data_IF_848412303390
#
_entry.id   IF_848412303390
#
_cell.length_a   1.000
_cell.length_b   1.000
_cell.length_c   1.000
_cell.angle_alpha   90.00
_cell.angle_beta   90.00
_cell.angle_gamma   90.00
#
_symmetry.space_group_name_H-M   'P 1'
#
loop_
_entity.id
_entity.type
_entity.pdbx_description
1 polymer ?
#
# COMPACT_ATOMS: atom_id res chain seq x y z
N UNK A 1 39.48 18.69 -14.99
CA UNK A 1 38.43 18.39 -14.19
C UNK A 1 37.26 18.99 -14.68
N UNK A 2 36.36 18.23 -14.99
CA UNK A 2 34.83 19.00 -15.17
C UNK A 2 34.35 18.44 -14.00
N UNK A 3 33.83 19.69 -13.41
CA UNK A 3 32.60 19.54 -12.60
C UNK A 3 31.54 19.41 -13.49
N UNK A 4 30.70 18.86 -13.27
CA UNK A 4 29.25 18.12 -13.62
C UNK A 4 28.56 18.86 -13.04
N UNK A 5 27.96 20.39 -13.09
CA UNK A 5 26.60 21.07 -12.60
C UNK A 5 25.72 20.25 -12.69
N UNK A 6 25.33 19.16 -11.95
CA UNK A 6 23.68 18.74 -12.08
C UNK A 6 22.71 20.15 -11.69
N UNK A 7 21.97 20.46 -12.84
CA UNK A 7 21.67 20.85 -13.17
C UNK A 7 20.01 19.86 -12.05
N UNK A 8 19.13 20.96 -11.23
CA UNK A 8 18.45 20.75 -10.08
C UNK A 8 17.35 20.93 -11.37
N UNK A 9 15.91 19.88 -11.78
CA UNK A 9 14.77 20.41 -12.51
C UNK A 9 14.51 21.53 -11.51
N UNK A 10 13.38 21.91 -11.98
CA UNK A 10 13.24 22.96 -10.68
C UNK A 10 11.91 21.80 -9.97
N UNK A 11 11.65 22.13 -8.80
CA UNK A 11 10.75 22.04 -8.40
C UNK A 11 9.37 22.20 -8.74
N UNK A 12 7.85 21.28 -8.90
CA UNK A 12 6.82 22.38 -9.61
C UNK A 12 6.24 22.65 -8.09
N UNK A 13 6.76 23.73 -7.92
CA UNK A 13 6.49 24.22 -6.45
C UNK A 13 4.79 24.71 -6.85
N UNK A 14 3.95 23.82 -6.35
CA UNK A 14 2.56 24.90 -7.18
C UNK A 14 1.54 23.85 -7.45
N UNK A 15 1.81 22.37 -7.06
CA UNK A 15 1.05 21.74 -7.67
C UNK A 15 -0.34 21.76 -5.67
N UNK A 16 -1.44 22.51 -6.29
CA UNK A 16 -2.13 22.11 -5.22
C UNK A 16 -2.30 20.77 -4.53
N UNK A 17 -1.69 20.29 -3.84
CA UNK A 17 -1.63 18.63 -3.09
C UNK A 17 -3.28 18.03 -3.32
N UNK A 18 -3.99 17.83 -4.10
CA UNK A 18 -5.09 17.59 -3.70
C UNK A 18 -5.34 15.99 -3.95
N UNK A 19 -5.76 15.14 -2.60
CA UNK A 19 -5.62 13.96 -2.57
C UNK A 19 -6.51 12.69 -3.65
N UNK A 20 -5.60 12.77 -4.80
CA UNK A 20 -5.94 12.18 -6.12
C UNK A 20 -5.19 10.66 -5.63
N UNK A 21 -6.35 9.82 -5.69
CA UNK A 21 -6.65 8.22 -6.27
C UNK A 21 -6.52 8.18 -7.51
N UNK A 22 -5.68 7.78 -8.45
CA UNK A 22 -5.29 7.75 -9.73
C UNK A 22 -5.61 5.89 -9.68
N UNK A 23 -6.87 5.88 -10.91
CA UNK A 23 -7.31 4.64 -11.30
C UNK A 23 -6.90 4.69 -12.52
N UNK A 24 -5.70 3.40 -13.35
CA UNK A 24 -5.29 2.97 -14.16
C UNK A 24 -6.42 1.55 -15.05
N UNK A 25 -5.53 0.70 -15.53
CA UNK A 25 -5.80 -0.29 -16.39
C UNK A 25 -6.18 -1.37 -14.74
N UNK A 26 -7.18 -2.16 -16.00
CA UNK A 26 -7.69 -3.84 -14.84
C UNK A 26 -6.95 -4.83 -15.46
N UNK A 27 -6.68 -5.52 -14.30
CA UNK A 27 -6.88 -7.01 -14.12
C UNK A 27 -7.94 -7.85 -13.78
N UNK A 28 -7.75 -9.11 -14.70
CA UNK A 28 -8.07 -10.36 -14.28
C UNK A 28 -8.49 -10.73 -12.87
N UNK A 29 -9.60 -10.21 -12.30
CA UNK A 29 -9.94 -10.56 -10.61
C UNK A 29 -9.96 -11.84 -10.56
N UNK A 30 -10.46 -12.62 -11.12
CA UNK A 30 -10.38 -14.76 -11.20
C UNK A 30 -9.13 -15.08 -10.94
N UNK A 31 -8.43 -14.67 -12.09
CA UNK A 31 -6.67 -14.95 -11.88
C UNK A 31 -6.28 -14.24 -10.64
N UNK A 32 -6.00 -13.07 -10.84
CA UNK A 32 -5.77 -12.72 -9.36
C UNK A 32 -5.97 -13.68 -7.62
N UNK A 33 -7.01 -13.77 -7.69
CA UNK A 33 -8.37 -14.72 -6.89
C UNK A 33 -7.25 -16.27 -6.79
N UNK A 34 -6.99 -16.98 -7.98
CA UNK A 34 -6.64 -17.96 -8.17
C UNK A 34 -5.36 -18.22 -7.06
N UNK A 35 -4.08 -17.16 -8.14
CA UNK A 35 -3.02 -16.85 -7.68
C UNK A 35 -2.69 -16.65 -6.28
N UNK A 36 -4.02 -15.77 -5.46
CA UNK A 36 -3.79 -15.36 -4.29
C UNK A 36 -3.91 -16.49 -3.70
N UNK A 37 -4.10 -17.59 -3.80
CA UNK A 37 -5.17 -19.08 -2.81
C UNK A 37 -3.45 -19.79 -3.18
N UNK A 38 -2.85 -19.66 -3.79
CA UNK A 38 -2.07 -20.34 -4.36
C UNK A 38 -0.75 -19.59 -3.34
N UNK A 39 -0.09 -18.28 -3.31
CA UNK A 39 0.66 -17.75 -2.77
C UNK A 39 0.40 -17.52 -1.20
N UNK A 40 -1.01 -17.55 -0.58
CA UNK A 40 -1.04 -17.39 0.94
C UNK A 40 -0.99 -18.79 1.37
N UNK A 41 -0.88 -20.23 1.08
CA UNK A 41 -1.45 -21.23 1.51
C UNK A 41 0.07 -21.75 2.25
N UNK A 42 -0.50 -21.83 3.68
CA UNK A 42 0.62 -22.30 4.45
C UNK A 42 1.35 -21.11 4.97
N UNK A 43 1.12 -19.91 4.73
CA UNK A 43 2.15 -18.66 4.81
C UNK A 43 1.12 -18.22 6.35
N UNK A 44 1.95 -17.96 7.66
CA UNK A 44 2.07 -17.73 8.16
C UNK A 44 1.69 -16.02 8.72
N UNK A 45 1.20 -14.99 8.49
CA UNK A 45 1.10 -13.92 8.40
C UNK A 45 2.29 -13.14 9.56
N UNK A 46 2.19 -13.64 10.85
CA UNK A 46 3.20 -13.11 12.23
C UNK A 46 4.74 -12.81 11.59
N UNK A 47 5.16 -13.90 10.22
CA UNK A 47 6.24 -13.50 9.67
C UNK A 47 6.67 -12.47 9.15
N UNK A 48 5.45 -12.03 8.49
CA UNK A 48 5.08 -10.80 7.48
C UNK A 48 5.85 -9.26 8.31
N UNK A 49 6.45 -8.65 7.40
CA UNK A 49 6.70 -7.09 8.01
C UNK A 49 4.96 -6.61 8.66
N UNK A 50 5.37 -6.19 9.64
CA UNK A 50 3.90 -5.67 10.87
C UNK A 50 3.18 -6.59 10.51
N UNK A 51 2.93 -8.02 10.76
CA UNK A 51 2.01 -9.07 10.79
C UNK A 51 1.54 -8.81 9.62
N UNK A 52 1.28 -8.33 8.34
CA UNK A 52 0.05 -8.28 7.27
C UNK A 52 0.94 -8.16 5.95
N UNK A 53 2.26 -9.21 5.96
CA UNK A 53 2.71 -8.65 4.61
C UNK A 53 3.24 -9.80 4.09
N UNK A 54 3.31 -10.26 2.61
CA UNK A 54 3.47 -11.53 2.21
C UNK A 54 4.55 -11.09 1.07
N UNK A 55 5.61 -11.24 1.33
CA UNK A 55 6.74 -10.87 -0.30
C UNK A 55 6.60 -12.13 -1.03
N UNK A 56 6.71 -11.86 -2.59
CA UNK A 56 6.10 -12.59 -3.55
C UNK A 56 7.28 -13.32 -4.27
N UNK A 57 8.84 -12.31 -4.27
CA UNK A 57 9.95 -12.84 -4.39
C UNK A 57 11.08 -12.22 -3.24
N UNK A 58 11.82 -13.22 -3.84
CA UNK A 58 13.21 -12.81 -3.01
C UNK A 58 14.51 -12.27 -3.59
N UNK A 59 14.38 -12.07 -5.38
CA UNK A 59 14.79 -12.05 -6.31
C UNK A 59 15.81 -10.30 -6.16
N UNK A 60 16.77 -10.24 -6.06
CA UNK A 60 17.12 -8.71 -6.38
C UNK A 60 15.84 -7.81 -6.80
N UNK A 61 15.41 -6.99 -6.17
CA UNK A 61 14.31 -6.17 -6.93
C UNK A 61 15.01 -5.23 -7.45
N UNK A 62 15.97 -4.55 -7.16
CA UNK A 62 17.12 -3.47 -7.44
C UNK A 62 18.73 -4.30 -7.27
N UNK A 63 19.53 -3.26 -8.57
CA UNK A 63 20.72 -3.62 -8.44
C UNK A 63 21.73 -3.32 -7.36
N UNK A 64 21.50 -2.10 -6.63
CA UNK A 64 21.97 -1.58 -5.21
C UNK A 64 21.82 -2.50 -4.03
N UNK A 65 21.39 -3.72 -4.09
CA UNK A 65 21.30 -5.18 -3.26
C UNK A 65 20.60 -4.72 -2.09
N UNK A 66 20.56 -3.66 -1.74
CA UNK A 66 19.19 -3.07 -0.38
C UNK A 66 18.63 -3.68 -0.58
N UNK A 67 18.26 -5.08 0.64
CA UNK A 67 16.41 -5.60 0.59
C UNK A 67 16.04 -4.69 1.46
N UNK A 68 14.64 -4.38 0.28
CA UNK A 68 13.88 -3.20 0.81
C UNK A 68 13.39 -3.86 2.33
N UNK A 69 12.92 -2.87 3.60
CA UNK A 69 12.36 -3.65 4.78
C UNK A 69 11.00 -4.47 4.45
N UNK A 70 10.12 -4.18 3.06
CA UNK A 70 8.73 -5.02 3.26
C UNK A 70 9.22 -6.00 2.47
N UNK A 71 10.39 -6.77 1.93
CA UNK A 71 10.68 -7.88 1.31
C UNK A 71 11.29 -8.76 2.37
N UNK A 72 11.47 -8.31 3.99
CA UNK A 72 12.16 -8.91 4.91
C UNK A 72 11.12 -9.71 5.86
N UNK A 73 11.25 -10.65 5.89
CA UNK A 73 10.68 -11.63 6.71
C UNK A 73 11.08 -11.71 8.03
N UNK A 74 9.92 -12.34 9.03
CA UNK A 74 11.12 -12.55 10.30
C UNK A 74 11.09 -14.10 10.36
N UNK A 75 12.21 -14.41 10.97
CA UNK A 75 12.46 -15.79 11.41
C UNK A 75 11.69 -16.26 12.67
N UNK A 76 12.02 -17.36 12.71
CA UNK A 76 11.40 -18.18 14.11
C UNK A 76 12.05 -17.49 15.39
N UNK A 77 13.28 -17.23 14.91
CA UNK A 77 14.39 -16.83 16.57
C UNK A 77 13.74 -14.93 16.58
N UNK A 78 13.05 -14.59 15.56
CA UNK A 78 12.44 -12.84 16.11
C UNK A 78 13.28 -12.25 15.28
N UNK A 79 14.47 -12.62 14.48
CA UNK A 79 14.68 -11.96 13.58
C UNK A 79 14.54 -11.35 11.95
N UNK A 80 14.41 -10.02 11.26
CA UNK A 80 14.31 -9.93 9.96
C UNK A 80 15.32 -10.55 8.92
N UNK A 81 15.14 -11.77 8.39
CA UNK A 81 15.58 -11.78 7.32
C UNK A 81 15.15 -11.94 5.97
N UNK A 82 15.93 -11.71 4.52
CA UNK A 82 15.68 -11.94 3.55
C UNK A 82 14.61 -13.33 2.67
N UNK A 83 15.15 -14.38 3.46
CA UNK A 83 14.67 -15.45 3.22
C UNK A 83 13.24 -15.75 3.50
N UNK A 84 12.20 -14.90 2.15
CA UNK A 84 10.65 -14.80 2.06
C UNK A 84 10.88 -16.22 0.55
N UNK A 85 9.84 -17.32 0.98
CA UNK A 85 9.82 -17.74 -0.31
C UNK A 85 9.54 -17.21 -1.63
N UNK A 86 9.96 -17.98 -2.66
CA UNK A 86 9.98 -17.18 -3.53
C UNK A 86 8.46 -17.90 -4.15
N UNK A 87 7.36 -16.95 -4.18
CA UNK A 87 5.80 -17.92 -4.29
C UNK A 87 5.86 -17.33 -6.48
N UNK A 88 6.70 -16.18 -6.73
CA UNK A 88 5.97 -15.49 -7.80
C UNK A 88 6.21 -17.05 -8.87
N UNK A 89 7.19 -17.93 -8.53
CA UNK A 89 7.19 -19.31 -9.81
C UNK A 89 5.75 -19.90 -9.42
N UNK A 90 5.15 -19.57 -8.29
CA UNK A 90 4.10 -20.84 -8.74
C UNK A 90 2.98 -20.33 -8.92
N UNK A 91 2.97 -18.44 -9.08
CA UNK A 91 1.84 -17.62 -9.19
C UNK A 91 1.97 -17.22 -10.65
N UNK A 92 1.97 -17.71 -12.09
CA UNK A 92 1.70 -17.38 -13.20
C UNK A 92 0.87 -16.02 -13.50
N UNK A 93 0.00 -15.85 -12.79
CA UNK A 93 -0.49 -14.36 -12.99
C UNK A 93 0.28 -13.06 -12.49
N UNK A 94 0.34 -13.69 -11.14
CA UNK A 94 1.49 -12.67 -10.47
C UNK A 94 2.51 -12.10 -11.25
N UNK A 95 3.20 -13.10 -11.98
CA UNK A 95 4.44 -13.28 -12.31
C UNK A 95 4.02 -12.19 -14.27
N UNK A 96 3.12 -12.11 -14.67
CA UNK A 96 2.90 -11.71 -16.04
C UNK A 96 3.06 -10.25 -15.59
N UNK A 97 2.02 -10.10 -14.25
CA UNK A 97 2.25 -8.34 -13.89
C UNK A 97 3.12 -7.84 -13.65
N UNK A 98 3.60 -8.76 -13.02
CA UNK A 98 5.26 -8.54 -12.69
C UNK A 98 6.24 -7.86 -13.77
N UNK A 99 6.01 -8.74 -14.72
CA UNK A 99 6.95 -8.68 -16.09
C UNK A 99 6.28 -7.43 -16.75
N UNK A 100 5.06 -6.72 -16.32
CA UNK A 100 4.33 -6.26 -17.34
C UNK A 100 5.16 -4.56 -17.01
N UNK A 101 5.81 -4.79 -15.85
CA UNK A 101 5.96 -3.39 -15.45
C UNK A 101 7.47 -2.77 -15.61
N UNK A 102 8.32 -2.98 -16.74
CA UNK A 102 9.47 -2.48 -17.33
C UNK A 102 10.60 -1.36 -16.57
N UNK A 103 10.10 -1.29 -14.91
CA UNK A 103 10.88 -0.61 -14.13
C UNK A 103 11.35 -1.54 -12.97
N UNK A 104 12.05 -1.00 -12.70
CA UNK A 104 13.04 -1.95 -11.61
C UNK A 104 12.20 -1.65 -9.80
N UNK A 105 11.97 -3.01 -9.18
CA UNK A 105 10.71 -3.17 -8.53
C UNK A 105 11.42 -3.26 -6.43
N UNK A 106 11.39 -2.32 -5.90
CA UNK A 106 12.03 -2.42 -4.91
C UNK A 106 11.33 -3.31 -4.25
N UNK A 107 9.91 -3.44 -4.25
CA UNK A 107 8.86 -4.34 -3.84
C UNK A 107 8.21 -5.09 -4.42
N UNK A 108 7.37 -6.22 -4.03
CA UNK A 108 6.16 -6.83 -4.79
C UNK A 108 6.13 -7.87 -3.73
N UNK A 109 4.61 -7.54 -3.08
CA UNK A 109 4.12 -8.33 -2.29
C UNK A 109 2.45 -8.01 -2.10
N UNK A 110 2.25 -9.17 -1.29
CA UNK A 110 0.30 -9.19 -0.89
C UNK A 110 0.26 -8.24 0.60
N UNK A 111 -0.66 -7.03 0.57
CA UNK A 111 -1.17 -6.59 1.93
C UNK A 111 -2.01 -7.71 2.60
N UNK A 112 -1.99 -8.02 3.60
CA UNK A 112 -3.47 -8.36 4.18
C UNK A 112 -3.70 -7.31 5.37
N UNK A 113 -5.36 -7.36 4.68
CA UNK A 113 -5.91 -6.07 5.80
C UNK A 113 -6.85 -7.26 6.95
N UNK A 114 -6.71 -7.61 7.79
CA UNK A 114 -7.60 -8.44 8.61
C UNK A 114 -9.45 -8.44 8.57
N UNK A 115 -10.33 -8.66 8.81
CA UNK A 115 -11.36 -8.59 8.91
C UNK A 115 -11.03 -7.61 10.12
N UNK A 116 -12.30 -6.62 10.47
CA UNK A 116 -12.78 -5.51 11.79
C UNK A 116 -10.95 -4.76 12.05
N UNK A 117 -10.57 -4.37 11.48
CA UNK A 117 -8.99 -4.02 11.25
C UNK A 117 -8.99 -2.52 11.11
N UNK A 118 -8.48 -1.35 11.23
CA UNK A 118 -7.88 -0.82 10.51
C UNK A 118 -5.74 -0.31 10.19
N UNK A 119 -5.71 0.22 9.00
CA UNK A 119 -4.33 0.90 9.94
C UNK A 119 -4.09 2.01 10.65
N UNK A 120 -2.93 2.48 11.15
CA UNK A 120 -3.21 3.93 11.91
C UNK A 120 -3.07 4.80 10.85
N UNK A 121 -3.08 5.85 10.98
CA UNK A 121 -3.04 6.97 9.97
C UNK A 121 -1.52 7.25 10.11
N UNK A 122 -0.88 6.91 8.83
CA UNK A 122 0.24 7.33 8.19
C UNK A 122 0.46 7.12 6.86
N UNK A 123 2.23 8.09 7.03
CA UNK A 123 2.70 7.96 5.56
C UNK A 123 4.36 7.09 5.65
N UNK A 124 3.85 6.64 4.34
CA UNK A 124 5.08 5.75 3.85
C UNK A 124 6.15 6.47 3.97
N UNK A 125 6.99 6.31 5.34
CA UNK A 125 8.19 6.72 4.99
C UNK A 125 9.56 6.07 4.44
N UNK A 126 9.43 4.74 4.43
CA UNK A 126 10.54 3.56 3.36
C UNK A 126 10.39 3.59 2.11
N UNK A 127 9.15 4.53 1.59
CA UNK A 127 9.03 4.89 -0.03
C UNK A 127 9.85 5.88 -0.63
N UNK A 128 11.17 6.03 -0.99
CA UNK A 128 12.63 6.66 -1.72
C UNK A 128 11.38 7.34 -1.96
N UNK A 129 12.43 8.54 -2.38
CA UNK A 129 11.82 9.70 -3.26
C UNK A 129 11.19 9.77 -4.86
N UNK A 130 11.95 8.20 -5.35
CA UNK A 130 11.61 7.90 -6.77
C UNK A 130 11.47 6.89 -6.81
N UNK A 131 10.50 6.48 -5.72
CA UNK A 131 9.85 5.34 -5.80
C UNK A 131 8.31 5.02 -6.08
N UNK A 132 7.53 4.35 -6.27
CA UNK A 132 6.06 4.85 -6.77
C UNK A 132 5.33 3.38 -6.19
N UNK A 133 4.36 3.93 -5.07
CA UNK A 133 3.76 2.36 -4.84
C UNK A 133 2.17 2.56 -5.48
N UNK A 134 2.24 1.48 -6.27
CA UNK A 134 0.86 1.02 -7.15
C UNK A 134 0.05 -0.15 -5.70
N UNK A 135 -0.94 0.01 -6.28
CA UNK A 135 -1.80 -1.32 -5.35
C UNK A 135 -2.81 -2.22 -6.27
N UNK A 136 -3.30 -2.91 -6.60
CA UNK A 136 -4.15 -4.13 -6.86
C UNK A 136 -4.73 -4.61 -6.29
N UNK A 137 -6.43 -4.02 -5.62
CA UNK A 137 -7.05 -4.88 -4.85
C UNK A 137 -7.21 -6.37 -5.24
N UNK A 138 -7.34 -7.34 -4.44
CA UNK A 138 -7.82 -8.54 -5.20
C UNK A 138 -8.45 -8.97 -4.87
N UNK A 139 -9.46 -9.07 -3.29
CA UNK A 139 -10.05 -9.50 -2.09
C UNK A 139 -10.64 -7.37 -1.77
N UNK A 140 -11.72 -7.08 -2.52
CA UNK A 140 -12.10 -5.68 -1.69
C UNK A 140 -13.82 -5.64 -2.13
N UNK A 141 -14.43 -5.32 -0.99
CA UNK A 141 -15.79 -4.90 -0.63
C UNK A 141 -16.14 -3.36 -0.14
N UNK A 142 -17.27 -3.30 -0.54
CA UNK A 142 -17.71 -2.00 -0.52
C UNK A 142 -17.74 -1.53 1.02
N UNK A 143 -17.73 -2.24 2.37
CA UNK A 143 -17.73 -1.45 3.41
C UNK A 143 -15.93 -1.89 3.73
N UNK A 144 -15.33 -1.50 2.88
CA UNK A 144 -14.07 -1.20 2.43
C UNK A 144 -13.22 -0.06 2.74
N UNK A 145 -12.88 0.90 3.22
CA UNK A 145 -12.28 2.87 3.22
C UNK A 145 -11.04 2.83 3.19
N UNK A 146 -10.51 3.03 1.98
CA UNK A 146 -9.54 3.76 1.85
C UNK A 146 -9.42 5.15 1.67
N UNK A 147 -8.69 5.87 3.11
CA UNK A 147 -8.90 7.36 3.30
C UNK A 147 -7.66 7.97 3.13
N UNK A 148 -7.36 8.77 2.01
CA UNK A 148 -6.22 10.16 2.03
C UNK A 148 -6.49 11.17 1.88
N UNK A 149 -5.62 12.39 2.96
CA UNK A 149 -5.54 13.17 3.13
C UNK A 149 -4.96 14.11 2.35
N UNK A 150 -5.57 15.56 2.43
CA UNK A 150 -5.09 16.26 0.89
C UNK A 150 -4.08 17.75 1.90
N UNK A 151 -3.71 16.79 3.26
CA UNK A 151 -2.36 17.63 4.22
C UNK A 151 -1.97 16.86 4.59
N UNK A 152 -0.21 17.74 4.72
CA UNK A 152 0.86 16.76 4.64
C UNK A 152 1.31 16.55 6.27
N UNK A 153 0.25 17.36 7.05
CA UNK A 153 0.62 17.18 8.53
C UNK A 153 -0.67 16.83 9.38
N UNK A 154 -0.08 15.87 10.50
CA UNK A 154 -1.03 15.16 11.15
C UNK A 154 -1.52 16.11 11.71
N UNK A 155 -1.32 17.14 12.88
CA UNK A 155 -1.79 18.28 13.64
C UNK A 155 -2.75 19.10 13.04
N UNK A 156 -2.90 18.58 11.81
CA UNK A 156 -4.19 19.27 11.37
C UNK A 156 -5.51 18.75 11.21
N UNK A 157 -5.17 17.27 11.36
CA UNK A 157 -6.65 16.59 12.20
C UNK A 157 -7.34 16.93 13.47
N UNK A 158 -8.43 17.44 13.04
CA UNK A 158 -9.23 17.31 14.64
C UNK A 158 -9.88 15.90 14.79
N UNK A 159 -9.17 15.92 16.39
CA UNK A 159 -9.62 14.18 16.89
C UNK A 159 -10.62 14.77 17.59
N UNK A 160 -11.85 14.10 17.81
CA UNK A 160 -12.79 13.44 18.48
C UNK A 160 -13.04 12.86 19.31
N UNK A 161 -13.23 12.52 20.88
CA UNK A 161 -13.15 11.53 21.09
C UNK A 161 -11.82 10.52 21.63
N UNK A 162 -11.90 9.27 21.48
CA UNK A 162 -11.11 8.28 21.45
C UNK A 162 -9.99 8.29 20.28
N UNK A 163 -8.97 8.37 20.45
CA UNK A 163 -7.67 7.89 19.21
C UNK A 163 -7.78 6.66 18.56
N UNK A 164 -8.80 6.62 18.04
CA UNK A 164 -8.76 6.05 16.89
C UNK A 164 -7.68 5.18 15.96
N UNK A 165 -7.43 6.38 15.73
CA UNK A 165 -6.10 6.34 14.56
C UNK A 165 -5.12 5.38 14.93
N UNK A 166 -4.80 5.24 16.53
CA UNK A 166 -4.27 3.71 16.79
C UNK A 166 -4.79 2.66 17.19
N UNK A 167 -6.29 2.78 16.90
CA UNK A 167 -6.70 1.12 16.99
C UNK A 167 -6.28 0.16 15.55
N UNK A 168 -5.98 -0.87 15.69
CA UNK A 168 -5.55 -1.27 14.74
C UNK A 168 -6.25 -2.33 14.39
N UNK A 169 -6.97 -3.44 15.84
CA UNK A 169 -7.40 -4.59 15.56
C UNK A 169 -8.70 -4.41 17.06
N UNK A 170 -9.77 -3.82 16.27
CA UNK A 170 -11.18 -3.51 17.04
C UNK A 170 -11.65 -4.81 17.56
N UNK A 171 -11.90 -6.14 17.53
CA UNK A 171 -11.84 -7.43 18.30
C UNK A 171 -11.00 -7.65 19.27
N UNK A 172 -10.12 -7.32 18.84
CA UNK A 172 -8.67 -7.57 20.30
C UNK A 172 -9.22 -6.39 21.06
N UNK A 173 -9.43 -5.04 20.95
CA UNK A 173 -9.91 -3.72 21.99
C UNK A 173 -11.32 -4.21 22.54
N UNK A 174 -11.95 -4.88 21.73
CA UNK A 174 -13.42 -5.29 22.01
C UNK A 174 -14.60 -4.06 21.65
N UNK A 175 -13.76 -3.43 20.46
CA UNK A 175 -14.86 -2.37 19.85
C UNK A 175 -15.70 -2.67 18.72
N UNK A 176 -17.37 -2.63 18.80
CA UNK A 176 -17.68 -3.16 17.69
C UNK A 176 -17.65 -2.77 16.89
N UNK A 177 -18.16 -2.84 15.17
CA UNK A 177 -17.79 -2.72 13.94
C UNK A 177 -18.42 -1.10 13.84
N UNK A 178 -19.63 -1.12 14.29
CA UNK A 178 -20.64 0.42 14.64
C UNK A 178 -20.16 1.30 15.39
N UNK A 179 -19.40 1.17 15.87
CA UNK A 179 -19.06 1.86 17.07
C UNK A 179 -17.39 2.86 16.03
N UNK A 180 -16.99 1.70 15.37
CA UNK A 180 -15.93 2.00 14.88
C UNK A 180 -16.23 2.77 13.30
N UNK A 181 -17.19 2.21 12.95
CA UNK A 181 -18.19 3.30 11.19
C UNK A 181 -18.64 4.55 11.98
N UNK A 182 -19.15 4.74 13.10
CA UNK A 182 -19.52 6.19 14.02
C UNK A 182 -18.58 6.57 14.29
N UNK A 183 -17.36 6.76 14.35
CA UNK A 183 -16.21 7.16 14.84
C UNK A 183 -15.13 7.29 13.05
N UNK A 184 -15.25 6.74 12.35
CA UNK A 184 -14.67 6.85 10.84
C UNK A 184 -15.70 8.15 10.60
N UNK A 185 -16.81 8.09 10.24
CA UNK A 185 -17.89 8.88 9.52
C UNK A 185 -17.62 10.14 10.35
N UNK A 186 -17.79 10.44 12.14
CA UNK A 186 -17.53 11.54 12.15
C UNK A 186 -16.17 12.18 12.20
N UNK A 187 -15.36 11.20 12.01
CA UNK A 187 -13.76 11.72 11.57
C UNK A 187 -13.72 12.03 10.17
N UNK A 188 -14.44 11.92 9.35
CA UNK A 188 -14.80 12.16 7.93
C UNK A 188 -15.37 13.54 7.68
N UNK A 189 -16.49 13.34 8.30
CA UNK A 189 -17.39 14.65 8.68
C UNK A 189 -16.53 15.63 9.32
N UNK A 190 -15.50 15.78 10.33
CA UNK A 190 -14.95 16.84 10.84
C UNK A 190 -13.96 17.31 10.16
N UNK A 191 -13.30 16.32 9.29
CA UNK A 191 -11.95 16.88 8.21
C UNK A 191 -12.21 16.41 6.57
N UNK A 192 -13.98 16.64 6.21
CA UNK A 192 -14.11 16.85 4.84
C UNK A 192 -13.13 17.67 3.84
N UNK A 193 -13.09 18.66 4.33
CA UNK A 193 -12.22 19.61 3.83
C UNK A 193 -10.45 19.14 3.42
N UNK A 194 -9.94 18.12 4.30
CA UNK A 194 -8.76 17.06 4.37
C UNK A 194 -8.72 15.95 4.41
N UNK A 195 -9.55 15.24 4.15
CA UNK A 195 -9.60 13.77 3.72
C UNK A 195 -10.48 13.79 2.16
N UNK A 196 -10.23 12.79 1.77
CA UNK A 196 -10.69 11.98 0.86
C UNK A 196 -11.39 10.65 0.98
N UNK A 197 -12.15 9.80 0.90
CA UNK A 197 -12.67 8.52 1.53
C UNK A 197 -12.73 7.95 -0.29
N UNK A 198 -12.40 6.86 -0.38
CA UNK A 198 -12.58 6.30 -1.32
C UNK A 198 -12.66 4.48 -1.14
N UNK A 199 -13.58 3.98 -2.28
CA UNK A 199 -13.74 2.49 -2.61
C UNK A 199 -12.99 2.39 -3.68
N UNK A 200 -11.89 1.34 -3.33
CA UNK A 200 -11.57 0.97 -4.19
C UNK A 200 -11.98 -0.65 -4.48
N UNK A 201 -11.85 -1.22 -6.08
CA UNK A 201 -12.70 -2.28 -6.75
C UNK A 201 -11.21 -3.09 -7.21
N UNK A 202 -11.86 -4.48 -6.90
CA UNK A 202 -10.91 -5.64 -7.73
C UNK A 202 -10.55 -5.15 -8.45
N UNK A 203 -9.32 -5.82 -8.78
CA UNK A 203 -8.67 -5.92 -9.97
C UNK A 203 -8.35 -4.64 -10.54
N UNK A 204 -8.59 -3.62 -10.29
CA UNK A 204 -7.83 -1.86 -11.01
C UNK A 204 -6.46 -1.69 -9.98
N UNK A 205 -5.94 -1.38 -11.00
CA UNK A 205 -4.53 -0.51 -10.41
C UNK A 205 -4.69 0.68 -10.65
N UNK A 206 -4.40 0.97 -8.67
CA UNK A 206 -4.40 2.43 -8.00
C UNK A 206 -3.14 2.77 -7.72
N UNK A 207 -2.25 4.22 -8.05
CA UNK A 207 -1.88 4.74 -7.62
C UNK A 207 -2.31 6.42 -6.66
N UNK A 208 -1.19 6.69 -5.67
CA UNK A 208 -1.95 7.66 -4.70
C UNK A 208 -0.41 8.03 -4.15
N UNK A 209 0.15 9.29 -4.40
CA UNK A 209 1.53 9.35 -3.39
C UNK A 209 1.62 8.92 -1.69
N UNK A 210 2.04 7.26 -1.79
CA UNK A 210 1.86 7.23 -0.11
C UNK A 210 2.52 8.17 0.80
N UNK A 211 4.05 8.50 0.36
CA UNK A 211 5.08 9.65 1.53
C UNK A 211 4.57 10.81 1.34
N UNK A 212 3.92 11.45 0.60
CA UNK A 212 3.49 12.74 1.01
C UNK A 212 1.77 13.12 1.62
N UNK A 213 1.04 12.08 1.70
CA UNK A 213 -0.28 11.90 1.64
C UNK A 213 -0.39 10.88 3.09
N UNK A 214 -1.30 11.31 3.89
CA UNK A 214 -1.24 10.18 5.35
C UNK A 214 -2.13 9.72 4.93
N UNK A 215 -2.42 8.53 5.28
CA UNK A 215 -3.63 7.50 4.93
C UNK A 215 -3.69 6.28 5.73
N UNK A 216 -4.98 5.67 5.43
CA UNK A 216 -5.13 4.58 6.32
C UNK A 216 -6.31 3.84 5.46
N UNK A 217 -6.59 2.48 6.07
CA UNK A 217 -7.39 1.76 5.62
C UNK A 217 -8.15 1.06 6.60
N UNK A 218 -9.48 0.81 6.47
CA UNK A 218 -10.74 0.71 7.28
C UNK A 218 -11.29 -0.30 6.25
N UNK A 219 -11.35 -1.89 6.95
CA UNK A 219 -11.96 -2.75 6.36
C UNK A 219 -12.85 -3.41 7.85
N UNK A 220 -14.20 -2.84 7.59
CA UNK A 220 -15.69 -3.27 8.50
C UNK A 220 -15.98 -4.33 8.36
N UNK A 221 -15.72 -5.46 7.25
CA UNK A 221 -16.05 -6.68 7.36
C UNK A 221 -15.72 -7.99 7.96
N UNK A 222 -16.07 -8.66 8.04
CA UNK A 222 -15.93 -9.87 8.78
C UNK A 222 -14.78 -10.93 7.75
N UNK A 223 -14.88 -10.20 6.43
CA UNK A 223 -13.69 -11.23 5.65
C UNK A 223 -11.79 -9.87 5.78
N UNK A 224 -11.17 -11.05 5.01
CA UNK A 224 -10.06 -10.43 4.98
C UNK A 224 -9.99 -9.53 3.12
N UNK A 225 -9.40 -8.53 3.84
CA UNK A 225 -8.76 -7.74 2.26
C UNK A 225 -7.48 -7.99 1.77
N UNK A 226 -7.13 -7.77 0.68
CA UNK A 226 -6.08 -8.71 -0.01
C UNK A 226 -5.60 -7.95 -1.08
N UNK A 227 -4.70 -6.97 -1.16
CA UNK A 227 -4.14 -6.12 -2.43
C UNK A 227 -2.48 -6.94 -2.63
N UNK A 228 -2.57 -6.74 -4.32
CA UNK A 228 -0.90 -6.72 -4.75
C UNK A 228 -0.73 -5.33 -4.56
N UNK A 229 0.71 -5.04 -3.95
CA UNK A 229 1.28 -3.95 -3.47
C UNK A 229 2.71 -3.82 -4.29
N UNK A 230 3.11 -3.05 -5.18
CA UNK A 230 4.49 -2.98 -6.24
C UNK A 230 4.77 -1.74 -6.16
N UNK A 231 6.08 -1.49 -5.58
CA UNK A 231 6.75 -0.56 -5.50
C UNK A 231 7.67 -0.43 -6.77
N UNK A 232 7.58 0.86 -7.18
CA UNK A 232 8.59 0.83 -8.70
C UNK A 232 9.53 1.98 -8.75
N UNK A 233 10.51 1.86 -9.14
CA UNK A 233 11.76 3.01 -8.97
C UNK A 233 11.13 3.44 -10.66
N UNK A 234 11.43 4.87 -10.15
CA UNK A 234 10.98 5.54 -11.55
C UNK A 234 12.04 5.58 -12.62
N UNK A 235 11.86 6.02 -13.59
CA UNK A 235 12.17 5.35 -15.01
C UNK A 235 11.33 6.39 -16.43
N UNK A 236 12.12 5.99 -17.59
CA UNK A 236 11.39 6.66 -18.43
C UNK A 236 9.90 6.03 -19.03
N UNK A 237 10.22 4.56 -18.62
CA UNK A 237 9.12 3.96 -19.17
C UNK A 237 7.81 4.41 -18.01
N UNK A 238 7.52 4.55 -16.96
CA UNK A 238 7.07 4.59 -15.95
C UNK A 238 6.30 6.10 -15.86
N UNK A 239 7.07 6.89 -16.61
CA UNK A 239 6.75 8.64 -17.33
C UNK A 239 5.88 8.53 -18.22
N UNK A 240 6.30 7.56 -19.22
CA UNK A 240 5.39 7.60 -20.49
C UNK A 240 3.98 6.84 -20.32
N UNK A 241 3.89 6.00 -19.06
CA UNK A 241 2.66 5.05 -19.49
C UNK A 241 1.70 5.52 -17.90
N UNK A 242 2.19 6.46 -17.24
CA UNK A 242 1.34 7.08 -16.39
C UNK A 242 2.05 8.52 -16.01
N UNK A 243 1.18 9.31 -17.30
CA UNK A 243 2.03 10.69 -17.05
C UNK A 243 1.12 11.50 -15.71
N UNK A 244 -0.14 10.64 -15.79
CA UNK A 244 -0.79 11.81 -14.20
C UNK A 244 -0.42 11.69 -12.84
N UNK A 245 0.51 10.78 -13.02
CA UNK A 245 1.60 10.67 -11.61
C UNK A 245 2.58 11.78 -11.28
N UNK A 246 2.86 12.72 -12.39
CA UNK A 246 4.00 13.39 -12.10
C UNK A 246 4.02 14.67 -12.01
#
# INVERSE_FOLDING_TARGET
MSTSKRRRQPSLAGSVHGASLWEFQSFDVNRLRQDLAIAVRGWDWKRGCFGHSLPLTTRKLSESGAAHYNNLVKSIDGKLKTEAPDRLDECTYFREIFDSFRCEKSSFRILRRPAHSSYTLHRDSDVGEETFRFQIPIESNPDVRLLVSTTDKSEDFIVSGADYRKVEDWDAEGIGCDKMKSWFEEFVRINDDKVRVYQTKPGKLYYFSTPENYHNLWNFRCEDRFTLAIDLAANRWLYQHYPEII
#
